data_IF_698758294095
#
_entry.id   IF_698758294095
#
_cell.length_a   1.000
_cell.length_b   1.000
_cell.length_c   1.000
_cell.angle_alpha   90.00
_cell.angle_beta   90.00
_cell.angle_gamma   90.00
#
_symmetry.space_group_name_H-M   'P 1'
#
loop_
_entity.id
_entity.type
_entity.pdbx_description
1 polymer ?
#
# COMPACT_ATOMS: atom_id res chain seq x y z
N UNK A 1 17.68 5.62 -5.54
CA UNK A 1 16.31 4.59 -5.40
C UNK A 1 17.58 3.33 -5.43
N UNK A 2 17.33 2.37 -4.27
CA UNK A 2 18.51 1.37 -4.05
C UNK A 2 17.58 0.08 -4.88
N UNK A 3 17.77 -1.36 -5.18
CA UNK A 3 17.10 -2.12 -5.28
C UNK A 3 16.22 -2.73 -4.64
N UNK A 4 16.45 -2.64 -3.50
CA UNK A 4 15.34 -3.12 -2.20
C UNK A 4 14.21 -2.03 -2.24
N UNK A 5 14.42 -0.72 -2.39
CA UNK A 5 13.35 0.35 -2.31
C UNK A 5 12.49 0.31 -3.88
N UNK A 6 12.82 -0.15 -4.69
CA UNK A 6 12.32 -0.93 -5.92
C UNK A 6 11.01 -1.86 -5.59
N UNK A 7 11.88 -2.67 -4.77
CA UNK A 7 11.16 -4.29 -4.72
C UNK A 7 10.26 -3.32 -3.35
N UNK A 8 10.23 -3.11 -2.17
CA UNK A 8 9.21 -2.44 -1.39
C UNK A 8 8.45 -1.22 -1.80
N UNK A 9 8.66 -0.39 -2.80
CA UNK A 9 7.66 0.16 -3.74
C UNK A 9 6.65 -0.72 -4.37
N UNK A 10 7.29 -1.47 -5.08
CA UNK A 10 6.31 -2.53 -5.54
C UNK A 10 5.30 -3.08 -4.85
N UNK A 11 6.02 -3.48 -3.72
CA UNK A 11 4.97 -4.28 -2.52
C UNK A 11 3.94 -4.13 -2.18
N UNK A 12 4.27 -2.71 -1.79
CA UNK A 12 3.01 -1.56 -1.19
C UNK A 12 2.48 -1.30 -1.93
N UNK A 13 2.49 -1.91 -3.44
CA UNK A 13 1.54 -1.13 -4.96
C UNK A 13 0.57 -2.55 -4.59
N UNK A 14 1.20 -3.66 -4.02
CA UNK A 14 0.61 -5.17 -4.33
C UNK A 14 0.40 -5.60 -6.02
N UNK A 15 1.79 -5.10 -6.56
CA UNK A 15 1.67 -5.33 -7.69
C UNK A 15 3.47 -6.47 -7.86
N UNK A 16 2.48 -7.80 -8.43
CA UNK A 16 3.95 -8.67 -8.97
C UNK A 16 5.15 -7.90 -10.24
N UNK A 17 6.31 -8.57 -10.32
CA UNK A 17 7.16 -8.33 -10.87
C UNK A 17 6.81 -7.97 -12.72
N UNK A 18 6.06 -9.01 -13.20
CA UNK A 18 5.21 -8.82 -14.04
C UNK A 18 4.53 -7.84 -14.48
N UNK A 19 3.13 -6.88 -13.36
CA UNK A 19 2.76 -6.18 -14.03
C UNK A 19 3.23 -4.49 -13.64
N UNK A 20 4.05 -4.51 -12.43
CA UNK A 20 5.33 -3.59 -12.39
C UNK A 20 5.97 -3.19 -13.92
N UNK A 21 6.65 -4.55 -14.38
CA UNK A 21 6.87 -4.42 -16.02
C UNK A 21 6.13 -3.64 -17.28
N UNK A 22 4.59 -4.00 -16.95
CA UNK A 22 3.91 -4.10 -18.36
C UNK A 22 3.53 -2.10 -17.68
N UNK A 23 3.43 -1.33 -16.47
CA UNK A 23 3.18 -0.45 -16.13
C UNK A 23 4.15 0.48 -16.62
N UNK A 24 5.62 0.26 -16.58
CA UNK A 24 7.00 0.87 -17.10
C UNK A 24 7.36 0.14 -18.30
N UNK A 25 6.84 -0.23 -19.21
CA UNK A 25 7.23 -0.46 -20.39
C UNK A 25 8.36 -1.22 -20.70
N UNK A 26 8.84 -2.00 -19.85
CA UNK A 26 10.16 -2.76 -19.17
C UNK A 26 9.60 -4.78 -19.02
N UNK A 27 10.97 -5.55 -19.67
CA UNK A 27 10.39 -6.50 -19.24
C UNK A 27 10.63 -7.18 -18.07
N UNK A 28 10.04 -8.27 -17.82
CA UNK A 28 9.88 -8.92 -16.02
C UNK A 28 11.38 -9.00 -16.04
N UNK A 29 11.78 -9.46 -16.42
CA UNK A 29 13.39 -9.79 -16.52
C UNK A 29 14.54 -8.51 -15.83
N UNK A 30 13.97 -7.37 -16.61
CA UNK A 30 14.34 -6.36 -16.02
C UNK A 30 14.23 -5.70 -14.73
N UNK A 31 13.11 -5.41 -14.09
CA UNK A 31 12.40 -5.50 -13.48
C UNK A 31 13.36 -6.36 -12.19
N UNK A 32 13.29 -7.66 -12.12
CA UNK A 32 13.93 -8.70 -11.19
C UNK A 32 15.41 -8.95 -11.43
N UNK A 33 16.45 -7.95 -11.84
CA UNK A 33 17.74 -7.37 -12.01
C UNK A 33 17.54 -6.15 -11.62
N UNK A 34 17.09 -5.36 -11.37
CA UNK A 34 16.87 -3.99 -10.93
C UNK A 34 16.64 -4.42 -8.90
N UNK A 35 15.69 -5.11 -8.83
CA UNK A 35 15.64 -5.70 -7.29
C UNK A 35 16.41 -6.64 -6.92
N UNK A 36 17.40 -7.00 -7.82
CA UNK A 36 18.49 -7.80 -7.20
C UNK A 36 19.52 -6.63 -7.60
N UNK A 37 19.83 -5.52 -7.80
CA UNK A 37 21.04 -4.49 -7.67
C UNK A 37 21.69 -4.95 -9.04
N UNK A 38 21.73 -6.21 -9.83
CA UNK A 38 22.39 -6.36 -10.81
C UNK A 38 22.19 -5.49 -12.46
N UNK A 39 21.38 -4.04 -11.84
CA UNK A 39 21.42 -4.00 -13.35
C UNK A 39 20.96 -2.44 -12.51
N UNK A 40 21.43 -1.10 -12.31
CA UNK A 40 20.86 0.16 -12.32
C UNK A 40 20.26 0.88 -13.27
N UNK A 41 18.83 1.09 -12.81
CA UNK A 41 18.23 1.42 -14.11
C UNK A 41 18.68 2.97 -14.20
N UNK A 42 18.64 3.13 -16.10
CA UNK A 42 19.61 4.58 -16.61
C UNK A 42 18.69 5.53 -16.12
N UNK A 43 17.34 5.85 -16.02
CA UNK A 43 16.44 6.65 -15.66
C UNK A 43 16.23 7.20 -14.59
N UNK A 44 16.83 6.72 -13.37
CA UNK A 44 16.77 6.79 -12.06
C UNK A 44 15.15 8.01 -11.30
N UNK A 45 15.41 9.06 -12.33
CA UNK A 45 14.90 9.97 -11.82
C UNK A 45 13.33 9.84 -12.32
N UNK A 46 13.28 9.63 -13.74
CA UNK A 46 11.93 8.51 -14.25
C UNK A 46 11.62 7.56 -13.87
N UNK A 47 12.36 7.01 -12.84
CA UNK A 47 11.09 5.64 -12.27
C UNK A 47 10.85 6.08 -11.30
N UNK A 48 11.20 7.24 -10.45
CA UNK A 48 10.74 7.75 -9.14
C UNK A 48 9.59 8.48 -9.22
N UNK A 49 9.57 9.42 -10.51
CA UNK A 49 8.54 9.67 -10.83
C UNK A 49 7.06 8.85 -10.92
N UNK A 50 7.95 8.24 -12.06
CA UNK A 50 6.70 6.67 -12.46
C UNK A 50 5.95 6.29 -11.29
N UNK A 51 7.17 5.71 -10.06
CA UNK A 51 6.40 5.04 -9.05
C UNK A 51 5.32 6.37 -8.43
N UNK A 52 5.80 7.74 -8.24
CA UNK A 52 5.16 8.38 -7.65
C UNK A 52 3.52 8.66 -8.53
N UNK A 53 3.64 8.66 -9.66
CA UNK A 53 2.20 8.50 -10.55
C UNK A 53 1.30 7.48 -9.90
N UNK A 54 1.91 6.59 -10.13
CA UNK A 54 1.19 5.23 -9.82
C UNK A 54 0.64 4.93 -8.32
N UNK A 55 1.69 5.89 -7.39
CA UNK A 55 1.13 5.77 -5.97
C UNK A 55 -0.52 6.91 -5.95
N UNK A 56 -0.58 8.03 -6.70
CA UNK A 56 -1.07 8.75 -7.08
C UNK A 56 -2.77 8.27 -7.87
N UNK A 57 -2.45 7.81 -9.05
CA UNK A 57 -3.31 6.43 -9.44
C UNK A 57 -4.07 5.76 -8.33
N UNK A 58 -3.48 4.93 -8.11
CA UNK A 58 -4.08 3.84 -7.27
C UNK A 58 -4.18 4.42 -5.93
N UNK A 59 -4.72 6.16 -5.54
CA UNK A 59 -5.38 6.37 -4.15
C UNK A 59 -4.37 6.10 -3.28
N UNK A 60 -3.22 5.89 -3.26
CA UNK A 60 -2.41 5.15 -1.80
C UNK A 60 -1.49 6.46 -1.04
N UNK A 61 -1.86 7.55 -1.60
CA UNK A 61 -1.30 8.74 -0.84
C UNK A 61 -2.26 8.92 0.25
N UNK A 62 -1.60 9.56 1.57
CA UNK A 62 -2.28 9.48 2.62
C UNK A 62 -3.63 9.87 3.09
N UNK A 63 -4.50 9.92 2.21
CA UNK A 63 -6.20 9.74 2.69
C UNK A 63 -6.81 8.41 2.04
N UNK A 64 -5.87 7.11 1.94
CA UNK A 64 -6.14 5.88 2.10
C UNK A 64 -5.90 5.08 3.13
N UNK A 65 -5.08 5.55 4.17
CA UNK A 65 -4.56 5.10 5.85
C UNK A 65 -6.25 5.99 6.67
N UNK A 66 -6.27 6.66 6.03
CA UNK A 66 -7.16 7.48 7.36
C UNK A 66 -8.59 6.86 6.76
N UNK A 67 -9.25 6.34 5.55
CA UNK A 67 -10.13 5.92 5.22
C UNK A 67 -10.23 4.67 5.79
N UNK A 68 -9.53 3.80 5.97
CA UNK A 68 -9.33 2.63 6.51
C UNK A 68 -9.37 2.99 8.38
N UNK A 69 -8.77 3.87 9.07
CA UNK A 69 -8.71 4.09 10.66
C UNK A 69 -10.22 4.43 10.82
N UNK A 70 -10.80 5.06 9.89
CA UNK A 70 -12.05 5.98 10.32
C UNK A 70 -13.62 4.73 10.21
N UNK A 71 -13.23 3.88 9.37
CA UNK A 71 -14.33 2.40 9.49
C UNK A 71 -14.06 1.40 10.78
N UNK A 72 -12.82 1.12 10.92
CA UNK A 72 -12.46 0.44 12.33
C UNK A 72 -12.79 1.33 13.06
N UNK A 73 -12.29 2.71 13.77
CA UNK A 73 -12.82 3.29 14.98
C UNK A 73 -14.28 3.36 14.71
N UNK A 74 -15.07 3.63 13.72
CA UNK A 74 -16.70 3.14 13.74
C UNK A 74 -16.94 1.96 14.13
N UNK A 75 -16.45 0.85 13.51
CA UNK A 75 -16.64 -0.69 14.42
C UNK A 75 -16.31 -0.46 15.67
N UNK A 76 -15.07 -0.52 15.94
CA UNK A 76 -14.64 -0.48 17.60
C UNK A 76 -15.94 0.34 17.95
N UNK A 77 -16.21 1.30 18.06
CA UNK A 77 -17.26 2.28 18.96
C UNK A 77 -18.43 1.37 19.16
N UNK A 78 -19.54 0.89 17.68
CA UNK A 78 -20.32 0.61 17.86
C UNK A 78 -20.10 -1.10 18.93
N UNK A 79 -19.38 -1.49 18.85
CA UNK A 79 -18.79 -3.01 19.81
C UNK A 79 -19.34 -2.23 21.28
N UNK A 80 -18.11 -1.25 21.24
CA UNK A 80 -17.52 -0.89 22.75
C UNK A 80 -19.42 -0.40 23.10
N UNK A 81 -20.08 0.31 22.67
CA UNK A 81 -21.78 1.12 22.98
C UNK A 81 -22.78 -0.16 23.45
N UNK A 82 -22.56 -1.40 22.15
CA UNK A 82 -22.79 -2.66 22.50
C UNK A 82 -23.00 -3.47 23.62
N UNK A 83 -21.84 -3.22 24.06
CA UNK A 83 -21.19 -4.20 25.28
C UNK A 83 -21.65 -3.34 26.79
N UNK A 84 -21.28 -1.70 26.76
CA UNK A 84 -22.15 -0.75 27.21
C UNK A 84 -23.27 -1.28 27.84
N UNK A 85 -24.28 -1.16 26.96
CA UNK A 85 -25.74 -1.71 27.48
C UNK A 85 -26.04 -2.99 27.85
N UNK A 86 -25.17 -3.85 27.29
CA UNK A 86 -25.38 -5.24 27.68
C UNK A 86 -25.21 -5.37 29.34
N UNK A 87 -24.00 -5.15 29.60
CA UNK A 87 -23.45 -4.84 31.04
C UNK A 87 -24.80 -3.57 32.15
N UNK A 88 -25.14 -2.81 31.43
CA UNK A 88 -25.87 -2.24 31.98
C UNK A 88 -27.38 -2.77 32.55
N UNK A 89 -27.76 -4.09 31.26
CA UNK A 89 -29.01 -4.28 31.42
C UNK A 89 -28.47 -5.96 32.98
N UNK A 90 -27.46 -6.17 32.46
CA UNK A 90 -27.38 -7.15 33.54
C UNK A 90 -27.23 -7.06 35.00
N UNK A 91 -26.90 -5.62 35.13
CA UNK A 91 -26.68 -4.50 36.82
C UNK A 91 -27.95 -3.95 37.36
N UNK A 92 -29.41 -4.68 36.24
CA UNK A 92 -30.44 -3.94 36.36
C UNK A 92 -31.79 -4.63 36.68
N UNK A 93 -30.90 -6.52 36.73
CA UNK A 93 -31.60 -7.66 36.90
C UNK A 93 -31.42 -8.20 38.36
#
# INVERSE_FOLDING_TARGET
MQPEEIKQKRIALNLTQSQLAERFGVERNTVARWERGEVVPQALGMLRLAFQSLEIELGLTNSGIEALRDEQREKMTKMRIRHARHKNEMVRS
#
